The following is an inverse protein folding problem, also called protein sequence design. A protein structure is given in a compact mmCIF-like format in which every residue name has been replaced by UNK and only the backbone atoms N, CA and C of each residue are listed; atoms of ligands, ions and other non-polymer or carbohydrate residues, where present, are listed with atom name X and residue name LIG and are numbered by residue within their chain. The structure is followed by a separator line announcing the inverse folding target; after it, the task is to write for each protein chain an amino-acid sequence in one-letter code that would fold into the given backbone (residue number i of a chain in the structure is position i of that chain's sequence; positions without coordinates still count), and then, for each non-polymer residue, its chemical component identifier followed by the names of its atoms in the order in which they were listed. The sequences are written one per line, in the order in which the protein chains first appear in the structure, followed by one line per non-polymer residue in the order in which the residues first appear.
data_IF_176862037856
#
_entry.id   IF_176862037856
#
_cell.length_a   1.000
_cell.length_b   1.000
_cell.length_c   1.000
_cell.angle_alpha   90.00
_cell.angle_beta   90.00
_cell.angle_gamma   90.00
#
_symmetry.space_group_name_H-M   'P 1'
#
loop_
_entity.id
_entity.type
_entity.pdbx_description
1 polymer ?
#
# COMPACT_ATOMS: atom_id res chain seq x y z
N UNK A 1 10.68 17.72 7.77
CA UNK A 1 11.46 17.29 7.21
C UNK A 1 10.96 15.71 7.16
N UNK A 2 9.95 14.96 7.39
CA UNK A 2 9.40 13.70 7.68
C UNK A 2 8.37 13.81 6.77
N UNK A 3 7.12 14.50 7.04
CA UNK A 3 6.26 14.57 6.24
C UNK A 3 6.33 14.13 4.88
N UNK A 4 6.86 14.63 4.02
CA UNK A 4 7.41 14.08 2.78
C UNK A 4 7.87 12.97 2.04
N UNK A 5 8.45 12.57 2.55
CA UNK A 5 8.89 11.25 2.15
C UNK A 5 7.67 10.45 2.29
N UNK A 6 7.08 10.43 3.27
CA UNK A 6 5.32 9.82 4.00
C UNK A 6 4.61 10.29 3.42
N UNK A 7 4.24 11.67 2.44
CA UNK A 7 3.70 11.59 1.45
C UNK A 7 4.00 11.13 -0.11
N UNK A 8 4.95 10.88 -0.56
CA UNK A 8 5.51 10.18 -1.57
C UNK A 8 5.17 8.80 -2.09
N UNK A 9 5.67 7.96 -0.35
CA UNK A 9 4.97 6.57 -0.63
C UNK A 9 3.73 6.66 -0.63
N UNK A 10 2.77 7.45 0.50
CA UNK A 10 1.14 7.02 -0.13
C UNK A 10 0.88 7.58 -1.83
N UNK A 11 1.36 8.34 -1.99
CA UNK A 11 1.31 8.59 -3.19
C UNK A 11 1.42 7.40 -4.22
N UNK A 12 2.36 7.04 -4.17
CA UNK A 12 2.75 5.79 -5.13
C UNK A 12 1.57 4.83 -4.82
N UNK A 13 1.63 4.35 -3.44
CA UNK A 13 0.20 3.11 -3.24
C UNK A 13 -0.77 3.87 -3.91
N UNK A 14 -1.37 4.99 -3.62
CA UNK A 14 -3.07 5.24 -3.80
C UNK A 14 -2.63 5.62 -5.59
N UNK A 15 -1.97 5.97 -5.94
CA UNK A 15 -1.99 5.67 -7.41
C UNK A 15 -1.96 4.32 -8.34
N UNK A 16 -1.38 3.29 -7.20
CA UNK A 16 -1.57 1.79 -7.64
C UNK A 16 -2.53 1.20 -7.52
N UNK A 17 -2.99 1.48 -6.57
CA UNK A 17 -4.66 0.97 -5.90
C UNK A 17 -5.47 1.87 -6.44
N UNK A 18 -5.80 2.91 -7.22
CA UNK A 18 -7.08 3.88 -7.46
C UNK A 18 -7.76 3.14 -8.19
N UNK A 19 -9.04 3.18 -8.54
CA UNK A 19 -9.73 2.66 -9.69
C UNK A 19 -9.43 0.77 -9.51
N UNK A 20 -8.93 0.44 -8.96
CA UNK A 20 -8.80 -1.20 -9.04
C UNK A 20 -10.44 -1.47 -8.19
N UNK A 21 -10.74 -2.73 -8.69
CA UNK A 21 -12.14 -3.20 -7.97
C UNK A 21 -11.12 -3.92 -6.36
N UNK A 22 -12.33 -3.87 -5.70
CA UNK A 22 -11.86 -4.59 -4.09
C UNK A 22 -11.03 -5.67 -4.37
N UNK A 23 -11.53 -6.51 -5.17
CA UNK A 23 -11.25 -8.51 -5.51
C UNK A 23 -9.74 -8.00 -5.73
N UNK A 24 -9.26 -6.86 -6.83
CA UNK A 24 -7.72 -6.52 -7.59
C UNK A 24 -7.20 -6.58 -6.60
N UNK A 25 -7.62 -5.72 -5.89
CA UNK A 25 -6.52 -5.08 -4.70
C UNK A 25 -6.62 -6.07 -3.66
N UNK A 26 -7.11 -7.08 -3.13
CA UNK A 26 -7.25 -8.60 -2.43
C UNK A 26 -6.04 -9.40 -2.68
N UNK A 27 -6.07 -9.51 -4.27
CA UNK A 27 -5.17 -10.33 -4.92
C UNK A 27 -3.62 -9.56 -5.50
N UNK A 28 -3.82 -8.49 -5.54
CA UNK A 28 -2.29 -7.85 -5.85
C UNK A 28 -1.29 -8.03 -5.23
N UNK A 29 -0.07 -8.97 -5.54
CA UNK A 29 0.71 -8.79 -4.87
C UNK A 29 1.64 -7.60 -4.70
N UNK A 30 2.51 -7.68 -3.59
CA UNK A 30 3.31 -6.28 -2.96
C UNK A 30 4.46 -6.35 -3.11
N UNK A 31 5.05 -7.64 -3.85
CA UNK A 31 6.53 -8.07 -3.78
C UNK A 31 6.97 -6.95 -4.09
N UNK A 32 6.48 -6.62 -5.19
CA UNK A 32 7.24 -5.57 -6.02
C UNK A 32 8.13 -4.21 -5.33
N UNK A 33 7.36 -3.57 -3.80
CA UNK A 33 7.83 -3.11 -2.90
C UNK A 33 9.54 -3.74 -2.49
N UNK A 34 9.75 -5.03 -2.22
CA UNK A 34 10.99 -5.37 -2.33
C UNK A 34 11.82 -5.59 -3.64
N UNK A 35 11.30 -5.70 -4.33
CA UNK A 35 12.02 -6.16 -5.95
C UNK A 35 12.50 -4.38 -6.39
N UNK A 36 11.70 -3.29 -6.12
CA UNK A 36 12.16 -2.47 -6.75
C UNK A 36 13.24 -1.46 -5.47
N UNK A 37 13.29 -2.12 -4.26
CA UNK A 37 14.33 -1.73 -3.73
C UNK A 37 13.85 -0.44 -2.58
N UNK A 38 12.59 -0.41 -2.96
CA UNK A 38 11.56 0.63 -2.29
C UNK A 38 12.35 0.68 -0.48
N UNK A 39 12.14 -0.51 0.08
CA UNK A 39 12.55 -0.47 1.81
C UNK A 39 13.85 -0.03 1.82
N UNK A 40 14.61 0.01 1.17
CA UNK A 40 16.24 0.03 1.10
C UNK A 40 16.57 2.01 0.87
N UNK A 41 15.91 2.29 0.78
CA UNK A 41 15.94 3.87 0.06
C UNK A 41 14.89 4.47 1.41
N UNK A 42 14.41 3.63 2.78
CA UNK A 42 13.61 3.89 3.74
C UNK A 42 13.84 3.74 5.07
N UNK A 43 14.43 4.78 5.73
CA UNK A 43 14.23 4.10 7.52
C UNK A 43 13.47 2.86 7.89
N UNK A 44 14.24 2.22 9.05
CA UNK A 44 13.02 1.23 9.19
C UNK A 44 11.95 1.01 9.99
N UNK A 45 11.95 2.67 10.32
CA UNK A 45 10.29 3.13 10.47
C UNK A 45 9.47 3.29 9.89
N UNK A 46 9.93 3.57 8.60
CA UNK A 46 9.14 4.35 7.49
C UNK A 46 9.06 3.23 6.80
N UNK A 47 9.23 2.26 6.42
CA UNK A 47 9.58 0.84 5.86
C UNK A 47 8.40 0.31 6.09
N UNK A 48 8.49 0.01 7.74
CA UNK A 48 7.36 -0.59 8.63
C UNK A 48 5.92 0.12 8.68
N UNK A 49 6.13 1.00 8.32
CA UNK A 49 4.50 2.12 7.90
C UNK A 49 4.04 1.60 7.03
N UNK A 50 4.68 2.29 5.57
CA UNK A 50 4.77 1.26 4.37
C UNK A 50 4.12 0.11 4.29
N UNK A 51 4.02 -1.08 5.11
CA UNK A 51 4.09 -2.48 5.03
C UNK A 51 2.39 -2.25 5.79
N UNK A 52 2.50 -1.76 7.18
CA UNK A 52 1.11 -1.38 7.81
C UNK A 52 0.26 -1.02 7.09
N UNK A 53 0.31 0.08 6.16
CA UNK A 53 -0.57 0.90 4.63
C UNK A 53 -1.26 0.01 4.42
N UNK A 54 -0.54 -0.68 3.83
CA UNK A 54 -1.00 -1.78 2.30
C UNK A 54 -1.36 -2.51 3.33
N UNK A 55 -1.53 -3.22 4.25
CA UNK A 55 -2.24 -3.95 5.47
C UNK A 55 -3.66 -3.69 5.47
N UNK A 56 -3.81 -2.31 5.95
CA UNK A 56 -4.82 -1.63 6.12
C UNK A 56 -5.60 -1.60 4.91
N UNK A 57 -4.96 -1.23 3.61
CA UNK A 57 -5.56 -1.11 2.22
C UNK A 57 -6.04 -2.13 1.80
N UNK A 58 -5.98 -3.27 2.04
CA UNK A 58 -6.48 -4.95 1.84
C UNK A 58 -7.33 -5.20 2.81
N UNK A 59 -7.26 -5.12 4.06
CA UNK A 59 -8.43 -4.93 5.16
C UNK A 59 -9.74 -4.27 4.59
N UNK A 60 -9.35 -2.63 4.02
CA UNK A 60 -10.62 -1.65 3.73
C UNK A 60 -11.18 -2.85 2.16
N UNK A 61 -10.25 -3.14 1.91
CA UNK A 61 -11.01 -3.58 0.37
C UNK A 61 -11.44 -5.47 0.67
N UNK A 62 -10.81 -5.53 1.56
CA UNK A 62 -11.83 -6.81 1.74
C UNK A 62 -13.36 -6.57 2.20
N UNK A 63 -13.13 -5.92 3.33
CA UNK A 63 -14.54 -5.29 3.99
C UNK A 63 -15.79 -4.86 3.38
N UNK A 64 -15.04 -3.83 2.15
CA UNK A 64 -15.54 -3.48 0.74
C UNK A 64 -16.28 -4.43 0.19
N UNK A 65 -15.55 -5.54 -0.05
CA UNK A 65 -15.69 -6.57 -1.10
C UNK A 65 -16.92 -7.49 -0.57
N UNK A 66 -17.15 -7.82 0.87
CA UNK A 66 -18.52 -8.28 1.57
C UNK A 66 -19.65 -7.30 1.62
N UNK A 67 -19.64 -6.39 1.23
CA UNK A 67 -20.67 -5.27 1.35
C UNK A 67 -21.15 -4.89 -0.04
N UNK A 68 -20.44 -5.78 -1.21
CA UNK A 68 -21.07 -5.61 -2.69
C UNK A 68 -21.84 -6.78 -2.84
N UNK A 69 -21.37 -8.25 -2.24
CA UNK A 69 -22.23 -8.93 -2.08
C UNK A 69 -23.61 -9.16 -1.60
#
# INVERSE_FOLDING_TARGET
CDAIITKGIIAILIRAFSNQKPQDIIDANTDFIDEIGLKEHLSPTRANGLVSMIKQLKLYAVAYQTQLK
#
